data_IF_998965187794
#
_entry.id   IF_998965187794
#
_cell.length_a   1.000
_cell.length_b   1.000
_cell.length_c   1.000
_cell.angle_alpha   90.00
_cell.angle_beta   90.00
_cell.angle_gamma   90.00
#
_symmetry.space_group_name_H-M   'P 1'
#
loop_
_entity.id
_entity.type
_entity.pdbx_description
1 polymer ?
#
# COMPACT_ATOMS: atom_id res chain seq x y z
N UNK A 1 -6.96 14.72 -19.50
CA UNK A 1 -8.61 14.05 -19.42
C UNK A 1 -9.38 14.35 -18.20
N UNK A 2 -10.66 15.21 -18.03
CA UNK A 2 -10.62 15.39 -17.03
C UNK A 2 -11.96 14.19 -16.48
N UNK A 3 -11.67 13.07 -16.96
CA UNK A 3 -13.23 12.00 -17.10
C UNK A 3 -12.76 10.91 -16.48
N UNK A 4 -11.49 10.52 -15.73
CA UNK A 4 -11.79 8.94 -15.14
C UNK A 4 -11.65 9.01 -13.81
N UNK A 5 -11.98 10.20 -12.92
CA UNK A 5 -12.43 10.25 -11.25
C UNK A 5 -13.71 9.90 -11.20
N UNK A 6 -14.52 9.67 -12.29
CA UNK A 6 -16.27 9.73 -12.51
C UNK A 6 -16.61 8.62 -11.55
N UNK A 7 -16.49 7.54 -11.89
CA UNK A 7 -16.98 6.16 -11.81
C UNK A 7 -16.68 4.84 -11.04
N UNK A 8 -15.42 4.75 -11.13
CA UNK A 8 -14.58 3.52 -10.22
C UNK A 8 -13.57 3.85 -8.45
N UNK A 9 -13.07 5.57 -8.75
CA UNK A 9 -12.23 5.59 -7.93
C UNK A 9 -10.74 5.14 -7.80
N UNK A 10 -10.58 4.19 -8.67
CA UNK A 10 -9.28 3.57 -8.88
C UNK A 10 -9.22 3.65 -10.45
N UNK A 11 -7.65 3.84 -10.39
CA UNK A 11 -7.20 4.51 -11.61
C UNK A 11 -5.08 3.98 -12.14
N UNK A 12 -5.18 3.67 -12.84
CA UNK A 12 -3.62 3.44 -12.57
C UNK A 12 -2.82 4.56 -12.97
N UNK A 13 -1.62 4.73 -12.91
CA UNK A 13 -0.81 5.97 -13.27
C UNK A 13 0.45 5.86 -13.96
N UNK A 14 1.27 5.96 -14.92
CA UNK A 14 2.46 5.86 -15.53
C UNK A 14 2.97 6.86 -15.52
N UNK A 15 4.34 7.13 -16.23
CA UNK A 15 5.26 8.17 -16.27
C UNK A 15 5.31 8.92 -14.77
N UNK A 16 4.92 8.40 -13.90
CA UNK A 16 4.77 9.42 -12.24
C UNK A 16 6.11 9.95 -11.93
N UNK A 17 7.21 9.69 -12.74
CA UNK A 17 8.59 10.04 -12.29
C UNK A 17 9.13 9.60 -11.06
N UNK A 18 8.54 8.35 -10.58
CA UNK A 18 9.52 7.34 -9.57
C UNK A 18 10.28 6.32 -10.54
N UNK A 19 11.74 6.25 -10.07
CA UNK A 19 12.32 5.40 -10.70
C UNK A 19 12.22 3.76 -10.89
N UNK A 20 12.14 3.14 -12.05
CA UNK A 20 11.74 1.50 -12.15
C UNK A 20 12.80 1.27 -11.18
N UNK A 21 14.20 1.50 -10.92
CA UNK A 21 15.08 0.84 -9.88
C UNK A 21 14.82 1.04 -8.59
N UNK A 22 13.58 1.97 -8.08
CA UNK A 22 13.38 1.71 -6.99
C UNK A 22 11.99 1.08 -6.33
N UNK A 23 11.42 0.89 -7.51
CA UNK A 23 9.79 0.30 -7.27
C UNK A 23 10.71 -1.34 -7.54
N UNK A 24 10.74 -1.68 -8.10
CA UNK A 24 11.82 -3.28 -8.42
C UNK A 24 12.85 -3.72 -6.74
N UNK A 25 13.15 -2.49 -5.98
CA UNK A 25 14.20 -2.23 -5.04
C UNK A 25 12.91 -2.56 -4.06
N UNK A 26 11.90 -1.98 -3.58
CA UNK A 26 10.73 -2.19 -2.54
C UNK A 26 10.49 -3.25 -3.01
N UNK A 27 10.08 -4.15 -4.01
CA UNK A 27 9.30 -5.37 -4.17
C UNK A 27 10.39 -6.47 -3.72
N UNK A 28 11.25 -6.40 -4.13
CA UNK A 28 12.59 -6.99 -3.76
C UNK A 28 12.90 -7.07 -2.64
N UNK A 29 13.12 -5.72 -1.71
CA UNK A 29 13.19 -5.41 0.00
C UNK A 29 12.27 -6.43 0.66
N UNK A 30 11.13 -6.35 0.55
CA UNK A 30 9.54 -6.92 1.19
C UNK A 30 9.88 -8.61 1.10
N UNK A 31 10.40 -8.87 -0.38
CA UNK A 31 10.52 -10.14 -0.74
C UNK A 31 11.56 -10.36 0.25
N UNK A 32 12.92 -10.45 0.72
CA UNK A 32 13.98 -10.83 0.99
C UNK A 32 13.52 -10.23 2.62
N UNK A 33 12.91 -9.81 2.99
CA UNK A 33 11.42 -9.93 4.18
C UNK A 33 11.33 -10.67 5.30
N UNK A 34 10.94 -11.40 4.27
CA UNK A 34 9.32 -12.39 4.19
C UNK A 34 10.28 -13.74 3.72
N UNK A 35 11.46 -13.96 3.02
CA UNK A 35 12.02 -15.14 2.97
C UNK A 35 13.05 -15.12 3.96
N UNK A 36 13.14 -14.60 4.90
CA UNK A 36 14.39 -14.78 6.11
C UNK A 36 13.86 -15.67 7.37
N UNK A 37 14.46 -16.56 8.22
CA UNK A 37 14.15 -17.01 8.82
C UNK A 37 13.52 -16.41 10.22
N UNK A 38 12.59 -17.54 10.30
CA UNK A 38 11.20 -17.08 11.51
C UNK A 38 11.91 -16.14 12.56
N UNK A 39 12.63 -15.87 13.22
CA UNK A 39 13.29 -15.57 14.87
C UNK A 39 14.04 -13.98 14.13
N UNK A 40 14.14 -13.90 12.48
CA UNK A 40 14.66 -12.55 12.12
C UNK A 40 12.74 -12.12 12.15
N UNK A 41 12.08 -12.85 11.71
CA UNK A 41 10.47 -11.88 10.94
C UNK A 41 9.90 -11.54 12.34
N UNK A 42 9.81 -12.47 13.68
CA UNK A 42 9.52 -12.55 14.71
C UNK A 42 10.05 -11.26 15.50
N UNK A 43 11.34 -10.60 15.36
CA UNK A 43 11.41 -9.25 16.15
C UNK A 43 10.22 -8.38 16.27
N UNK A 44 9.99 -8.40 14.65
CA UNK A 44 9.00 -7.65 14.46
C UNK A 44 7.36 -8.25 15.14
N UNK A 45 6.91 -9.06 15.22
CA UNK A 45 5.55 -9.34 15.55
C UNK A 45 5.10 -8.81 16.98
N UNK A 46 4.43 -8.02 17.10
CA UNK A 46 3.47 -6.98 18.14
C UNK A 46 2.08 -7.30 18.00
N UNK A 47 1.41 -7.01 19.00
CA UNK A 47 0.01 -6.49 19.46
C UNK A 47 0.22 -5.49 19.68
N UNK A 48 1.27 -5.01 19.73
CA UNK A 48 1.35 -3.15 20.01
C UNK A 48 1.23 -2.09 19.03
N UNK A 49 -0.10 -1.41 19.25
CA UNK A 49 -0.34 -0.54 18.21
C UNK A 49 0.63 0.52 18.64
N UNK A 50 1.50 1.06 19.28
CA UNK A 50 2.39 1.83 19.33
C UNK A 50 3.59 2.13 18.61
N UNK A 51 3.84 0.73 18.25
CA UNK A 51 5.34 0.36 17.58
C UNK A 51 5.01 0.62 16.05
N UNK A 52 5.59 1.49 15.35
CA UNK A 52 5.54 1.84 14.12
C UNK A 52 6.00 0.96 13.36
N UNK A 53 6.44 0.34 13.37
CA UNK A 53 7.07 -1.20 12.61
C UNK A 53 6.50 -2.45 13.38
N UNK A 54 5.80 -2.86 12.37
CA UNK A 54 5.06 -4.14 12.92
C UNK A 54 5.07 -5.75 11.73
N UNK A 55 4.70 -7.05 12.51
CA UNK A 55 4.46 -7.89 11.45
C UNK A 55 3.43 -8.73 11.39
N UNK A 56 2.53 -8.65 11.14
CA UNK A 56 1.30 -9.62 10.94
C UNK A 56 1.18 -10.60 10.40
N UNK A 57 0.92 -12.10 10.54
CA UNK A 57 0.75 -13.03 10.12
C UNK A 57 -0.44 -13.50 10.93
N UNK A 58 -1.26 -14.04 10.41
CA UNK A 58 -2.69 -14.69 10.35
C UNK A 58 -3.25 -13.77 11.23
N UNK A 59 -3.42 -12.88 11.11
CA UNK A 59 -4.48 -11.39 11.76
C UNK A 59 -5.65 -12.27 12.72
N UNK A 60 -6.07 -13.21 11.61
CA UNK A 60 -7.56 -13.42 11.86
C UNK A 60 -7.85 -14.66 12.41
N UNK A 61 -6.45 -15.20 12.58
CA UNK A 61 -6.89 -16.93 13.00
C UNK A 61 -7.56 -16.73 14.60
N UNK A 62 -7.61 -15.78 15.01
CA UNK A 62 -9.09 -16.11 16.40
C UNK A 62 -10.15 -14.91 16.63
N UNK A 63 -10.14 -14.66 15.21
CA UNK A 63 -11.54 -13.43 15.16
C UNK A 63 -12.35 -13.52 14.01
N UNK A 64 -11.65 -13.95 12.97
CA UNK A 64 -12.81 -13.74 12.09
C UNK A 64 -12.86 -15.85 11.46
N UNK A 65 -13.59 -15.70 10.46
CA UNK A 65 -14.51 -17.10 10.05
C UNK A 65 -13.75 -18.02 8.99
N UNK A 66 -12.91 -16.89 8.20
CA UNK A 66 -11.61 -17.28 7.22
C UNK A 66 -11.19 -16.42 7.31
N UNK A 67 -9.28 -16.93 7.69
CA UNK A 67 -8.02 -16.67 7.58
C UNK A 67 -7.67 -15.84 6.46
N UNK A 68 -6.65 -14.50 5.78
CA UNK A 68 -6.76 -13.88 5.03
C UNK A 68 -5.04 -14.74 4.71
N UNK A 69 -4.86 -14.97 3.62
CA UNK A 69 -3.70 -15.84 3.39
C UNK A 69 -2.59 -14.97 2.99
N UNK A 70 -2.41 -13.73 3.63
CA UNK A 70 -0.98 -13.41 3.64
C UNK A 70 -0.51 -13.02 5.10
N UNK A 71 0.73 -12.81 4.42
CA UNK A 71 1.23 -11.71 5.70
C UNK A 71 1.44 -10.44 5.51
N UNK A 72 1.83 -9.67 6.36
CA UNK A 72 2.04 -8.15 6.11
C UNK A 72 3.26 -7.66 7.17
N UNK A 73 3.87 -6.75 6.49
CA UNK A 73 4.90 -5.43 7.44
C UNK A 73 4.19 -4.85 6.89
N UNK A 74 3.94 -3.63 8.46
CA UNK A 74 3.34 -2.56 8.25
C UNK A 74 4.18 -1.63 9.19
N UNK A 75 4.43 -0.50 8.45
CA UNK A 75 5.47 0.64 8.93
C UNK A 75 4.65 2.14 8.51
N UNK A 76 4.96 2.83 9.76
CA UNK A 76 4.16 4.19 10.06
C UNK A 76 5.48 4.78 9.86
N UNK A 77 5.71 5.55 8.12
CA UNK A 77 6.77 6.12 8.23
C UNK A 77 6.36 7.65 8.87
N UNK A 78 7.50 8.12 9.70
CA UNK A 78 7.63 10.10 10.34
C UNK A 78 8.70 10.82 10.45
N UNK A 79 8.82 11.92 10.60
CA UNK A 79 10.06 12.31 10.68
C UNK A 79 10.73 11.88 12.67
N UNK A 80 10.10 10.65 13.26
CA UNK A 80 10.91 10.35 14.08
C UNK A 80 10.33 8.83 13.94
N UNK A 81 10.76 8.06 12.62
CA UNK A 81 11.04 7.12 13.03
C UNK A 81 12.64 6.48 13.11
N UNK A 82 13.19 5.67 14.16
CA UNK A 82 14.38 5.51 14.07
C UNK A 82 14.71 4.70 12.64
N UNK A 83 15.60 4.77 12.19
CA UNK A 83 15.96 4.07 11.05
C UNK A 83 16.86 2.76 11.52
N UNK A 84 17.06 2.32 12.33
CA UNK A 84 17.21 1.07 12.91
C UNK A 84 16.07 0.22 13.48
N UNK A 85 15.00 0.92 13.64
CA UNK A 85 13.60 -0.43 12.93
C UNK A 85 12.92 -0.36 11.98
N UNK A 86 13.29 -0.17 11.35
CA UNK A 86 13.37 -0.97 10.15
C UNK A 86 14.48 -2.16 9.68
N UNK A 87 13.33 -3.02 8.96
CA UNK A 87 14.51 -4.55 8.78
C UNK A 87 15.50 -4.13 7.79
N UNK A 88 16.41 -4.74 8.24
CA UNK A 88 17.86 -4.10 7.35
C UNK A 88 17.64 -4.56 6.08
N UNK A 89 16.94 -6.49 5.96
CA UNK A 89 16.67 -6.46 4.01
C UNK A 89 15.63 -5.81 3.44
N UNK A 90 15.36 -4.46 4.42
CA UNK A 90 13.84 -3.54 3.51
C UNK A 90 14.29 -2.36 3.56
N UNK A 91 15.42 -1.75 4.53
CA UNK A 91 15.25 -0.92 5.17
C UNK A 91 15.84 0.41 4.00
N UNK A 92 16.67 0.33 3.28
CA UNK A 92 17.07 1.29 2.18
C UNK A 92 15.96 1.37 1.05
N UNK A 93 15.79 0.72 0.64
CA UNK A 93 14.15 0.24 -0.26
C UNK A 93 13.13 0.88 0.35
N UNK A 94 12.66 0.66 1.39
CA UNK A 94 11.67 1.23 2.03
C UNK A 94 12.02 2.80 2.21
N UNK A 95 13.05 3.08 2.81
CA UNK A 95 12.74 4.74 2.83
C UNK A 95 13.00 5.43 1.64
N UNK A 96 13.95 4.73 0.62
CA UNK A 96 13.76 5.73 -0.61
C UNK A 96 12.46 5.62 -1.38
N UNK A 97 11.78 4.38 -1.64
CA UNK A 97 10.33 4.27 -1.99
C UNK A 97 9.60 5.74 -1.22
N UNK A 98 9.49 5.59 0.16
CA UNK A 98 8.88 6.05 0.95
C UNK A 98 8.74 7.62 0.46
N UNK A 99 10.14 7.97 0.18
CA UNK A 99 10.00 9.70 -0.59
C UNK A 99 9.63 9.86 -1.48
N UNK A 100 9.93 9.03 -2.66
CA UNK A 100 9.25 9.01 -3.89
C UNK A 100 7.75 9.06 -4.03
N UNK A 101 7.04 8.49 -2.91
CA UNK A 101 5.79 8.28 -3.19
C UNK A 101 5.06 9.46 -2.43
N UNK A 102 5.79 10.10 -0.91
CA UNK A 102 5.54 11.04 -0.11
C UNK A 102 4.87 12.31 -1.52
N UNK A 103 6.45 12.54 -2.62
CA UNK A 103 6.27 13.71 -3.38
C UNK A 103 5.47 13.56 -4.21
N UNK A 104 4.89 11.78 -4.90
CA UNK A 104 3.85 11.67 -5.68
C UNK A 104 2.62 11.82 -5.24
N UNK A 105 2.12 11.55 -4.06
CA UNK A 105 0.88 11.96 -3.21
C UNK A 105 0.55 13.17 -3.23
N UNK A 106 1.69 13.97 -2.42
CA UNK A 106 0.83 15.42 -2.49
C UNK A 106 0.66 16.18 -4.03
N UNK A 107 1.30 15.66 -5.26
CA UNK A 107 0.96 16.20 -6.39
C UNK A 107 -0.44 15.46 -6.69
N UNK A 108 -0.39 14.53 -6.47
CA UNK A 108 -2.02 13.57 -6.44
C UNK A 108 -2.95 14.47 -5.82
N UNK A 109 -2.54 15.25 -4.67
CA UNK A 109 -3.49 16.00 -3.68
C UNK A 109 -3.46 17.37 -4.06
N UNK A 110 -2.61 17.53 -4.63
CA UNK A 110 -3.20 19.31 -5.56
C UNK A 110 -3.66 19.10 -6.99
N UNK A 111 -3.80 17.87 -7.36
CA UNK A 111 -4.81 17.96 -8.57
C UNK A 111 -6.43 17.84 -8.15
N UNK A 112 -6.14 16.69 -7.27
CA UNK A 112 -7.25 16.74 -6.77
C UNK A 112 -8.46 17.82 -6.03
N UNK A 113 -7.41 18.48 -5.36
CA UNK A 113 -7.75 19.87 -5.10
C UNK A 113 -8.48 20.60 -5.86
N UNK A 114 -7.13 20.97 -6.97
CA UNK A 114 -8.11 22.07 -7.89
C UNK A 114 -8.78 20.74 -9.25
N UNK A 115 -8.85 19.68 -8.97
CA UNK A 115 -10.26 18.96 -9.79
C UNK A 115 -11.86 19.15 -9.03
N UNK A 116 -11.59 19.27 -7.77
CA UNK A 116 -12.81 20.21 -6.60
C UNK A 116 -13.07 20.91 -6.80
N UNK A 117 -12.00 22.36 -7.66
CA UNK A 117 -12.26 23.79 -7.37
C UNK A 117 -11.75 24.15 -6.22
N UNK A 118 -11.02 23.66 -5.65
CA UNK A 118 -10.34 24.44 -4.35
C UNK A 118 -8.93 24.85 -4.47
N UNK A 119 -8.42 25.15 -3.72
CA UNK A 119 -6.74 26.08 -4.13
C UNK A 119 -6.29 24.37 -4.12
N UNK A 120 -5.44 24.73 -4.59
CA UNK A 120 -4.23 23.30 -4.90
C UNK A 120 -3.72 22.51 -3.45
N UNK A 121 -3.62 23.61 -3.10
CA UNK A 121 -2.82 23.19 -1.43
C UNK A 121 -3.86 22.72 -0.29
N UNK A 122 -5.27 22.68 -0.43
CA UNK A 122 -6.08 22.49 0.72
C UNK A 122 -6.19 20.78 0.75
N UNK A 123 -6.22 19.86 0.22
CA UNK A 123 -5.79 18.61 0.94
C UNK A 123 -4.70 18.42 1.32
N UNK A 124 -3.44 18.64 1.03
CA UNK A 124 -2.13 18.73 1.10
C UNK A 124 -2.17 19.26 3.01
N UNK A 125 -2.78 20.49 3.06
CA UNK A 125 -3.13 21.38 4.62
C UNK A 125 -3.97 20.24 5.36
N UNK A 126 -5.25 19.96 4.98
CA UNK A 126 -5.84 18.93 5.83
C UNK A 126 -4.86 17.47 6.22
N UNK A 127 -4.86 16.60 5.34
CA UNK A 127 -4.11 15.61 5.32
C UNK A 127 -2.95 15.53 5.71
N UNK A 128 -2.10 16.73 5.57
CA UNK A 128 -1.00 16.63 6.26
C UNK A 128 -0.13 15.38 5.95
N UNK A 129 0.44 14.77 4.71
CA UNK A 129 0.63 13.64 4.23
C UNK A 129 2.68 14.09 4.18
N UNK A 130 3.04 15.30 4.45
CA UNK A 130 3.85 15.33 4.62
C UNK A 130 4.72 15.22 5.83
N UNK A 131 3.52 15.22 7.13
CA UNK A 131 4.10 14.81 8.45
C UNK A 131 4.42 13.05 8.36
N UNK A 132 3.61 12.42 8.04
CA UNK A 132 4.24 11.13 7.31
C UNK A 132 2.67 10.25 6.74
N UNK A 133 3.32 8.81 6.11
CA UNK A 133 2.32 7.91 5.72
C UNK A 133 2.71 6.37 6.12
N UNK A 134 1.60 5.93 5.71
CA UNK A 134 1.19 4.26 6.35
C UNK A 134 1.52 3.42 5.01
N UNK A 135 2.76 2.52 5.19
CA UNK A 135 2.93 1.81 3.77
C UNK A 135 2.25 0.37 4.53
N UNK A 136 1.61 -0.50 4.12
CA UNK A 136 1.50 -1.72 4.28
C UNK A 136 1.92 -2.78 3.42
N UNK A 137 2.90 -3.58 3.73
CA UNK A 137 3.17 -4.38 2.53
C UNK A 137 2.93 -5.92 2.35
N UNK A 138 2.26 -6.62 1.97
CA UNK A 138 1.47 -7.51 1.63
C UNK A 138 2.36 -8.49 0.64
N UNK A 139 2.57 -9.86 1.60
CA UNK A 139 3.42 -11.00 0.56
C UNK A 139 2.37 -12.16 0.76
N UNK A 140 1.49 -12.21 -0.30
CA UNK A 140 1.09 -13.71 -0.38
C UNK A 140 2.03 -14.84 -0.57
N UNK A 141 1.95 -15.51 0.05
CA UNK A 141 2.67 -16.82 -0.35
C UNK A 141 1.60 -17.93 -0.73
N UNK A 142 2.25 -18.88 -1.81
CA UNK A 142 1.59 -19.47 -2.65
C UNK A 142 0.38 -20.99 -2.05
N UNK A 143 -0.60 -21.02 -2.02
CA UNK A 143 -1.93 -21.51 -1.46
C UNK A 143 -2.43 -22.55 -2.10
N UNK A 144 -2.44 -23.80 -1.88
CA UNK A 144 -2.23 -25.12 -1.91
C UNK A 144 -3.98 -25.32 -2.65
N UNK A 145 -4.65 -24.66 -1.77
CA UNK A 145 -6.17 -23.96 -2.32
C UNK A 145 -6.62 -22.91 -2.36
N UNK A 146 -6.29 -22.26 -3.52
CA UNK A 146 -6.24 -20.61 -3.59
C UNK A 146 -7.86 -20.62 -3.90
N UNK A 147 -8.53 -21.47 -4.47
CA UNK A 147 -10.51 -21.20 -4.54
C UNK A 147 -10.85 -21.13 -3.13
N UNK A 148 -10.47 -21.79 -2.06
CA UNK A 148 -11.00 -21.87 -0.84
C UNK A 148 -10.33 -20.52 0.06
N UNK A 149 -9.78 -19.79 -0.25
CA UNK A 149 -9.44 -18.74 0.67
C UNK A 149 -9.39 -17.13 -0.53
N UNK A 150 -9.09 -16.09 0.68
CA UNK A 150 -8.41 -15.20 -0.11
C UNK A 150 -7.22 -14.72 0.34
N UNK A 151 -6.46 -13.49 -0.77
CA UNK A 151 -5.73 -12.67 0.13
C UNK A 151 -5.81 -11.92 0.62
N UNK A 152 -6.86 -11.04 0.49
CA UNK A 152 -7.33 -10.00 1.20
C UNK A 152 -8.72 -10.11 0.86
N UNK A 153 -10.02 -10.03 2.28
CA UNK A 153 -11.58 -9.99 2.24
C UNK A 153 -11.68 -8.71 1.46
N UNK A 154 -12.75 -8.75 1.13
CA UNK A 154 -13.74 -7.21 0.31
C UNK A 154 -13.59 -6.31 1.54
N UNK A 155 -13.12 -5.03 1.49
CA UNK A 155 -12.72 -3.92 1.99
C UNK A 155 -12.90 -2.64 1.47
N UNK A 156 -13.01 -1.47 1.67
CA UNK A 156 -12.58 -0.14 1.13
C UNK A 156 -11.11 -0.04 2.37
N UNK A 157 -10.17 0.73 1.99
CA UNK A 157 -9.01 1.38 2.06
C UNK A 157 -9.41 2.01 3.28
N UNK A 158 -8.84 1.76 4.27
CA UNK A 158 -8.67 3.66 5.31
C UNK A 158 -8.02 4.50 4.96
N UNK A 159 -8.32 5.62 4.83
CA UNK A 159 -7.55 7.06 4.59
C UNK A 159 -8.46 7.52 2.86
N UNK A 160 -7.47 8.31 2.88
CA UNK A 160 -8.01 9.59 1.65
C UNK A 160 -7.51 9.30 0.28
N UNK A 161 -6.05 8.43 0.21
CA UNK A 161 -5.46 8.04 -1.42
C UNK A 161 -4.67 6.96 -0.77
N UNK A 162 -4.83 5.82 -1.65
CA UNK A 162 -3.90 4.73 -2.04
C UNK A 162 -2.96 4.74 -2.88
N UNK A 163 -1.53 4.40 -3.08
CA UNK A 163 -0.84 4.14 -3.76
C UNK A 163 -0.05 3.03 -3.71
N UNK A 164 -0.73 2.16 -4.69
CA UNK A 164 -0.33 1.03 -4.70
C UNK A 164 0.64 0.40 -5.38
N UNK A 165 2.07 -0.28 -4.96
CA UNK A 165 2.60 -1.02 -6.19
C UNK A 165 2.27 -2.26 -5.98
N UNK A 166 2.47 -2.99 -7.17
CA UNK A 166 2.34 -4.64 -7.28
C UNK A 166 3.51 -4.78 -8.15
N UNK A 167 3.46 -6.31 -7.61
CA UNK A 167 4.17 -7.07 -8.34
C UNK A 167 3.79 -7.54 -10.13
N UNK A 168 4.46 -7.88 -10.53
CA UNK A 168 4.08 -8.43 -11.88
C UNK A 168 2.67 -9.48 -11.83
N UNK A 169 2.18 -9.98 -10.85
CA UNK A 169 1.41 -11.07 -10.57
C UNK A 169 -0.12 -10.52 -10.37
N UNK A 170 -0.78 -11.03 -11.68
CA UNK A 170 -2.46 -10.25 -11.18
C UNK A 170 -2.65 -11.49 -9.94
N UNK A 171 -3.71 -10.05 -9.07
CA UNK A 171 -4.50 -11.17 -7.73
C UNK A 171 -5.23 -9.50 -7.18
N UNK A 172 -5.23 -8.44 -8.26
CA UNK A 172 -6.31 -7.57 -7.27
C UNK A 172 -7.74 -7.47 -8.52
N UNK A 173 -8.38 -6.95 -7.73
CA UNK A 173 -9.69 -6.92 -8.04
C UNK A 173 -10.59 -5.73 -7.81
N UNK A 174 -10.87 -5.13 -8.00
CA UNK A 174 -11.93 -4.13 -7.69
C UNK A 174 -13.54 -4.52 -7.80
N UNK A 175 -14.12 -3.89 -7.09
CA UNK A 175 -16.03 -4.34 -7.30
C UNK A 175 -16.35 -2.89 -8.30
N UNK A 176 -16.58 -3.02 -8.97
CA UNK A 176 -17.20 -1.90 -9.74
C UNK A 176 -18.85 -2.45 -10.34
N UNK A 177 -19.56 -1.48 -9.87
CA UNK A 177 -21.52 -2.24 -10.78
C UNK A 177 -21.57 -3.74 -10.12
N UNK A 178 -21.26 -4.17 -8.68
CA UNK A 178 -21.63 -5.37 -8.55
C UNK A 178 -20.78 -6.36 -9.07
N UNK A 179 -19.77 -6.24 -9.63
CA UNK A 179 -18.89 -6.99 -10.71
C UNK A 179 -17.76 -6.78 -10.07
N UNK A 180 -16.85 -8.01 -10.11
CA UNK A 180 -15.62 -7.85 -9.43
C UNK A 180 -14.35 -7.32 -11.38
N UNK A 181 -13.57 -6.93 -11.03
CA UNK A 181 -12.43 -6.39 -12.59
C UNK A 181 -11.55 -6.70 -12.01
N UNK A 182 -10.92 -7.51 -12.78
CA UNK A 182 -9.40 -7.67 -12.75
C UNK A 182 -8.40 -6.46 -13.47
N UNK A 183 -7.54 -5.97 -12.25
CA UNK A 183 -6.54 -5.11 -12.04
C UNK A 183 -5.46 -5.58 -12.84
N UNK A 184 -5.12 -5.77 -13.96
CA UNK A 184 -4.00 -6.28 -14.64
C UNK A 184 -2.61 -5.38 -14.36
N UNK A 185 -1.38 -5.57 -13.51
CA UNK A 185 -0.44 -5.35 -13.38
C UNK A 185 0.25 -4.69 -14.68
N UNK A 186 0.68 -3.63 -14.46
CA UNK A 186 1.50 -2.68 -15.27
C UNK A 186 3.04 -2.83 -15.50
N UNK A 187 3.72 -2.87 -15.52
CA UNK A 187 5.19 -2.89 -15.20
C UNK A 187 5.44 -1.24 -15.18
N UNK A 188 5.86 -0.56 -13.86
CA UNK A 188 6.12 0.38 -13.51
C UNK A 188 4.90 1.27 -13.32
N UNK A 189 4.05 0.52 -13.52
CA UNK A 189 2.42 1.60 -13.07
C UNK A 189 2.21 1.59 -11.49
N UNK A 190 1.30 2.81 -11.15
CA UNK A 190 1.00 2.05 -9.73
C UNK A 190 -0.62 2.45 -10.16
N UNK A 191 -1.22 1.28 -9.00
CA UNK A 191 -2.14 1.67 -9.21
C UNK A 191 -2.83 2.79 -7.81
N UNK A 192 -3.94 3.84 -7.80
CA UNK A 192 -3.66 4.67 -7.52
C UNK A 192 -5.76 4.60 -6.59
N UNK A 193 -6.03 4.73 -5.76
CA UNK A 193 -7.68 4.21 -5.11
C UNK A 193 -8.05 5.64 -4.36
N UNK A 194 -8.50 6.42 -3.99
CA UNK A 194 -9.22 7.76 -3.51
C UNK A 194 -10.23 6.68 -2.76
N UNK A 195 -9.79 6.75 -1.69
CA UNK A 195 -10.61 6.24 -0.65
C UNK A 195 -11.90 6.94 -0.09
N UNK A 196 -13.15 6.59 -0.05
CA UNK A 196 -14.42 6.98 0.14
C UNK A 196 -14.66 7.80 1.66
N UNK A 197 -13.62 9.36 1.32
CA UNK A 197 -14.10 10.34 2.24
C UNK A 197 -15.32 11.62 1.53
N UNK A 198 -16.05 10.81 1.14
CA UNK A 198 -17.01 11.69 -0.09
C UNK A 198 -18.59 11.45 0.12
N UNK A 199 -18.48 10.59 1.56
CA UNK A 199 -20.19 9.97 2.28
C UNK A 199 -20.18 10.83 3.78
#
# INVERSE_FOLDING_TARGET
SKNCCGNMGVFQVVNHGIPQTVLDGMIDGIRDFNEQNIEEKKKYYTRDSKRMVKFLSNFDLFSSKTANWRDTLSISISDQIDRQELPASCRESTLEYSKHVSILGNTLLELLSEALGLKPDRLNNILECSKGHHISSHFYPPCPEPELTLGSTQHSDPGFLTILLQNEINGLQVLYQDQWVDIEPSRGGLVINIADLFH
#
